data_IF_680808557363
#
_entry.id   IF_680808557363
#
_cell.length_a   1.000
_cell.length_b   1.000
_cell.length_c   1.000
_cell.angle_alpha   90.00
_cell.angle_beta   90.00
_cell.angle_gamma   90.00
#
_symmetry.space_group_name_H-M   'P 1'
#
loop_
_entity.id
_entity.type
_entity.pdbx_description
1 polymer ?
#
# COMPACT_ATOMS: atom_id res chain seq x y z
N UNK A 1 -35.76 4.04 -44.36
CA UNK A 1 -35.05 3.02 -43.77
C UNK A 1 -33.98 3.43 -42.66
N UNK A 2 -33.73 2.50 -41.69
CA UNK A 2 -33.28 3.38 -40.26
C UNK A 2 -31.86 3.29 -40.46
N UNK A 3 -31.46 4.79 -40.04
CA UNK A 3 -29.79 4.35 -39.50
C UNK A 3 -29.43 4.41 -37.85
N UNK A 4 -29.02 3.38 -38.09
CA UNK A 4 -28.54 3.24 -36.86
C UNK A 4 -27.13 3.74 -36.27
N UNK A 5 -28.12 4.37 -35.20
CA UNK A 5 -27.18 5.00 -34.94
C UNK A 5 -26.50 4.13 -33.48
N UNK A 6 -25.34 3.93 -33.49
CA UNK A 6 -24.48 3.08 -32.27
C UNK A 6 -24.83 3.50 -30.74
N UNK A 7 -25.52 3.00 -29.97
CA UNK A 7 -24.72 2.99 -28.87
C UNK A 7 -23.56 2.43 -28.18
N UNK A 8 -22.88 3.09 -27.49
CA UNK A 8 -21.90 2.40 -27.50
C UNK A 8 -20.61 2.97 -26.23
N UNK A 9 -20.98 3.36 -25.00
CA UNK A 9 -20.79 3.53 -24.00
C UNK A 9 -18.84 4.64 -24.53
N UNK A 10 -18.99 6.01 -24.14
CA UNK A 10 -17.35 6.39 -23.55
C UNK A 10 -17.63 5.54 -22.45
N UNK A 11 -16.29 5.51 -22.08
CA UNK A 11 -15.72 4.31 -20.35
C UNK A 11 -14.93 6.01 -20.27
N UNK A 12 -16.10 6.91 -19.60
CA UNK A 12 -15.57 7.30 -18.92
C UNK A 12 -14.90 7.19 -17.29
N UNK A 13 -13.19 7.07 -17.59
CA UNK A 13 -12.49 6.64 -16.75
C UNK A 13 -12.52 7.58 -15.92
N UNK A 14 -13.31 8.44 -14.66
CA UNK A 14 -13.25 9.68 -13.83
C UNK A 14 -12.20 9.22 -12.98
N UNK A 15 -11.11 9.06 -13.41
CA UNK A 15 -9.50 9.33 -12.57
C UNK A 15 -9.90 10.58 -11.93
N UNK A 16 -10.49 10.68 -10.70
CA UNK A 16 -10.50 12.06 -9.66
C UNK A 16 -9.06 12.51 -9.65
N UNK A 17 -7.79 12.57 -10.40
CA UNK A 17 -6.45 12.90 -9.90
C UNK A 17 -7.13 14.50 -9.71
N UNK A 18 -6.87 14.87 -8.17
CA UNK A 18 -6.92 15.97 -7.83
C UNK A 18 -5.52 16.58 -8.48
N UNK A 19 -5.57 17.94 -8.72
CA UNK A 19 -4.68 18.84 -9.76
C UNK A 19 -3.31 18.69 -9.24
N UNK A 20 -2.31 18.75 -9.69
CA UNK A 20 -0.81 18.85 -9.65
C UNK A 20 -0.57 19.52 -8.22
N UNK A 21 -0.85 20.76 -8.52
CA UNK A 21 -0.95 21.91 -7.81
C UNK A 21 -0.98 21.60 -6.20
N UNK A 22 -2.23 20.81 -6.08
CA UNK A 22 -2.88 20.15 -4.93
C UNK A 22 -1.33 19.07 -4.20
N UNK A 23 -1.56 18.57 -5.09
CA UNK A 23 -0.47 16.94 -4.29
C UNK A 23 0.69 17.68 -3.69
N UNK A 24 1.53 18.82 -4.37
CA UNK A 24 2.34 19.76 -3.75
C UNK A 24 2.45 20.20 -2.73
N UNK A 25 0.94 20.73 -2.22
CA UNK A 25 0.54 21.32 -1.20
C UNK A 25 0.44 20.54 -0.06
N UNK A 26 0.16 19.26 0.12
CA UNK A 26 0.17 18.38 0.73
C UNK A 26 1.23 17.40 1.13
N UNK A 27 2.40 17.73 0.19
CA UNK A 27 3.47 17.23 0.22
C UNK A 27 4.28 17.97 1.24
N UNK A 28 4.37 19.42 1.16
CA UNK A 28 5.07 20.07 1.91
C UNK A 28 4.72 20.63 3.44
N UNK A 29 2.69 20.40 3.43
CA UNK A 29 2.90 20.19 4.85
C UNK A 29 2.74 18.92 5.34
N UNK A 30 3.11 17.45 4.52
CA UNK A 30 3.20 16.27 4.89
C UNK A 30 4.87 16.35 5.76
N UNK A 31 5.54 17.01 4.60
CA UNK A 31 6.83 16.74 4.88
C UNK A 31 7.46 17.95 6.14
N UNK A 32 7.01 19.06 6.54
CA UNK A 32 6.92 19.95 7.62
C UNK A 32 6.65 18.97 8.66
N UNK A 33 5.81 17.88 8.56
CA UNK A 33 5.48 17.43 10.37
C UNK A 33 6.25 16.41 10.11
N UNK A 34 7.10 15.43 9.16
CA UNK A 34 7.91 14.64 9.47
C UNK A 34 9.04 14.74 9.34
N UNK A 35 9.88 15.79 8.93
CA UNK A 35 10.81 16.52 8.34
C UNK A 35 11.82 16.36 9.57
N UNK A 36 11.67 16.14 11.11
CA UNK A 36 12.83 16.03 11.77
C UNK A 36 12.45 14.68 12.62
N UNK A 37 11.77 13.88 11.45
CA UNK A 37 12.07 11.71 12.02
C UNK A 37 13.11 11.41 11.41
N UNK A 38 14.20 12.40 10.57
CA UNK A 38 15.24 11.94 9.74
C UNK A 38 16.37 13.17 9.87
N UNK A 39 17.52 12.48 10.28
CA UNK A 39 18.53 12.85 10.48
C UNK A 39 19.99 12.98 9.13
N UNK A 40 20.57 14.09 8.84
CA UNK A 40 22.23 14.08 7.87
C UNK A 40 21.40 13.64 6.69
N UNK A 41 21.87 12.72 6.39
CA UNK A 41 21.51 12.47 4.74
C UNK A 41 20.02 11.22 5.03
N UNK A 42 19.56 10.99 5.96
CA UNK A 42 18.50 10.50 6.08
C UNK A 42 17.16 11.63 5.70
N UNK A 43 17.40 12.75 5.55
CA UNK A 43 16.10 13.99 5.31
C UNK A 43 16.35 13.47 3.68
N UNK A 44 17.14 13.91 2.86
CA UNK A 44 17.44 13.67 1.16
C UNK A 44 16.70 12.47 1.21
N UNK A 45 17.33 11.49 1.63
CA UNK A 45 16.65 9.74 1.13
C UNK A 45 15.10 9.72 1.47
N UNK A 46 14.77 10.24 2.53
CA UNK A 46 13.24 10.47 3.19
C UNK A 46 12.33 11.40 1.88
N UNK A 47 13.01 12.14 1.55
CA UNK A 47 12.41 13.08 0.71
C UNK A 47 11.92 12.33 -1.17
N UNK A 48 13.54 11.84 -1.03
CA UNK A 48 13.25 11.32 -2.53
C UNK A 48 12.08 10.13 -2.62
N UNK A 49 12.00 9.04 -1.09
CA UNK A 49 11.06 7.99 -1.12
C UNK A 49 10.13 8.59 -1.12
N UNK A 50 9.91 9.46 -0.65
CA UNK A 50 8.44 10.52 -0.56
C UNK A 50 7.69 10.87 -2.04
N UNK A 51 8.83 11.23 -2.82
CA UNK A 51 8.63 11.81 -3.90
C UNK A 51 8.44 11.22 -5.05
N UNK A 52 9.28 9.43 -5.06
CA UNK A 52 8.24 8.93 -5.69
C UNK A 52 7.43 7.96 -5.45
N UNK A 53 6.92 7.82 -4.18
CA UNK A 53 5.87 6.97 -3.60
C UNK A 53 4.77 8.71 -3.81
N UNK A 54 4.46 9.43 -4.13
CA UNK A 54 3.20 10.46 -4.17
C UNK A 54 3.26 10.98 -5.48
N UNK A 55 4.50 11.66 -6.07
CA UNK A 55 4.66 12.64 -7.13
C UNK A 55 5.42 12.27 -8.37
N UNK A 56 5.83 11.09 -8.28
CA UNK A 56 6.45 10.25 -10.08
C UNK A 56 4.84 10.28 -10.90
N UNK A 57 5.50 10.32 -12.10
CA UNK A 57 4.59 9.92 -12.99
C UNK A 57 3.93 9.06 -13.25
N UNK A 58 3.83 7.82 -12.51
CA UNK A 58 3.30 6.56 -12.32
C UNK A 58 3.71 6.49 -10.66
N UNK A 59 1.65 6.29 -10.10
CA UNK A 59 2.02 5.74 -9.11
C UNK A 59 2.91 4.28 -8.67
N UNK A 60 3.48 3.93 -7.55
CA UNK A 60 4.13 3.11 -7.28
C UNK A 60 3.34 1.74 -7.22
N UNK A 61 4.08 0.26 -7.25
CA UNK A 61 3.03 -0.61 -6.94
C UNK A 61 2.92 -1.28 -5.61
N UNK A 62 1.87 -2.24 -5.57
CA UNK A 62 1.62 -2.42 -4.40
C UNK A 62 3.02 -2.52 -3.11
N UNK A 63 3.69 -3.81 -3.78
CA UNK A 63 5.01 -3.88 -3.45
C UNK A 63 5.93 -2.76 -2.87
N UNK A 64 6.37 -1.65 -4.17
CA UNK A 64 7.27 -0.96 -4.18
C UNK A 64 7.20 -0.16 -2.57
N UNK A 65 5.30 0.36 -2.71
CA UNK A 65 4.71 1.18 -1.88
C UNK A 65 4.89 0.65 -0.63
N UNK A 66 5.32 -0.52 -0.18
CA UNK A 66 5.30 -1.21 1.13
C UNK A 66 6.80 -1.17 1.50
N UNK A 67 7.60 -1.52 0.39
CA UNK A 67 9.59 -1.59 0.60
C UNK A 67 9.58 0.40 0.71
N UNK A 68 9.25 1.16 0.17
CA UNK A 68 9.05 2.86 0.47
C UNK A 68 8.86 3.06 2.31
N UNK A 69 7.51 2.35 2.53
CA UNK A 69 7.05 2.66 3.97
C UNK A 69 8.15 2.29 4.80
N UNK A 70 9.24 0.87 4.87
CA UNK A 70 10.22 0.58 5.71
C UNK A 70 11.43 1.37 5.29
N UNK A 71 11.33 1.74 4.16
CA UNK A 71 12.70 2.52 3.72
C UNK A 71 12.44 3.90 4.89
N UNK A 72 11.83 4.21 4.77
CA UNK A 72 11.19 5.44 5.78
C UNK A 72 11.36 5.37 7.02
N UNK A 73 10.31 4.27 7.78
CA UNK A 73 10.85 3.59 8.77
C UNK A 73 12.68 3.43 9.12
N UNK A 74 13.13 2.59 8.30
CA UNK A 74 14.46 2.74 8.83
C UNK A 74 15.49 4.15 8.50
N UNK A 75 14.90 4.75 7.78
CA UNK A 75 15.79 6.37 7.61
C UNK A 75 15.00 6.77 8.85
N UNK A 76 14.15 6.65 9.80
CA UNK A 76 13.58 7.83 10.82
C UNK A 76 14.61 7.27 12.20
N UNK A 77 14.28 8.56 12.94
CA UNK A 77 15.31 8.12 14.42
C UNK A 77 14.67 6.90 14.93
N UNK A 78 15.47 6.07 16.18
CA UNK A 78 14.70 5.10 17.11
C UNK A 78 13.27 5.79 17.87
N UNK A 79 13.63 7.19 18.36
CA UNK A 79 12.62 7.60 19.34
C UNK A 79 11.32 7.95 18.03
N UNK A 80 11.26 7.86 16.85
CA UNK A 80 10.29 8.29 16.25
C UNK A 80 9.47 7.18 15.10
N UNK A 81 10.61 5.78 15.20
CA UNK A 81 10.18 4.87 14.73
C UNK A 81 8.78 3.88 15.46
N UNK A 82 8.61 3.93 16.43
CA UNK A 82 7.06 3.76 16.78
C UNK A 82 5.48 4.31 16.19
N UNK A 83 5.89 5.59 15.36
CA UNK A 83 5.10 6.44 14.62
C UNK A 83 4.84 5.60 13.34
N UNK A 84 5.07 4.72 13.09
CA UNK A 84 5.41 3.92 11.59
C UNK A 84 5.02 2.89 11.84
N UNK A 85 3.49 2.64 12.20
CA UNK A 85 2.73 1.22 12.29
C UNK A 85 2.04 0.34 11.07
N UNK A 86 2.11 -0.51 11.80
CA UNK A 86 1.76 -1.84 11.14
C UNK A 86 0.49 -2.17 11.72
N UNK A 87 -1.22 -2.32 10.97
CA UNK A 87 -1.55 -3.55 11.33
C UNK A 87 -2.59 -4.48 10.62
N UNK A 88 -3.29 -5.00 11.07
CA UNK A 88 -4.48 -5.95 10.18
C UNK A 88 -5.61 -5.78 11.26
N UNK A 89 -6.66 -4.78 9.97
CA UNK A 89 -8.13 -4.49 10.76
C UNK A 89 -8.79 -5.92 11.57
N UNK A 90 -9.07 -5.73 12.70
CA UNK A 90 -10.18 -6.82 13.35
C UNK A 90 -9.33 -8.21 12.99
N UNK A 91 -7.77 -8.10 12.69
CA UNK A 91 -6.98 -9.82 12.58
C UNK A 91 -7.30 -10.55 11.09
N UNK A 92 -7.93 -9.37 10.37
CA UNK A 92 -8.38 -9.66 8.76
C UNK A 92 -6.96 -9.45 7.93
N UNK A 93 -6.62 -10.73 7.57
CA UNK A 93 -5.25 -10.63 6.58
C UNK A 93 -5.49 -10.03 5.13
N UNK A 94 -7.38 -9.94 4.79
CA UNK A 94 -7.69 -9.52 3.53
C UNK A 94 -6.99 -7.45 3.20
N UNK A 95 -6.95 -7.14 4.25
CA UNK A 95 -6.67 -5.69 4.32
C UNK A 95 -5.44 -5.52 5.65
N UNK A 96 -4.57 -4.81 4.89
CA UNK A 96 -3.50 -4.53 5.60
C UNK A 96 -3.09 -3.00 5.57
N UNK A 97 -2.89 -2.35 6.97
CA UNK A 97 -2.67 -0.65 7.02
C UNK A 97 -1.51 -0.56 7.49
N UNK A 98 -0.66 0.51 6.48
CA UNK A 98 0.21 0.96 7.03
C UNK A 98 0.60 2.35 7.16
N UNK A 99 0.23 2.92 8.44
CA UNK A 99 0.34 4.24 8.62
C UNK A 99 1.58 5.32 9.63
N UNK A 100 1.73 6.34 9.69
CA UNK A 100 2.18 7.40 10.21
C UNK A 100 1.69 8.42 10.92
N UNK A 101 1.68 8.13 12.29
CA UNK A 101 0.99 8.85 13.51
C UNK A 101 1.62 10.06 13.83
N UNK A 102 0.88 10.84 13.87
CA UNK A 102 1.97 12.49 14.84
C UNK A 102 2.55 11.64 16.33
N UNK A 103 3.08 12.91 16.40
CA UNK A 103 3.67 12.93 17.77
C UNK A 103 2.82 12.64 18.94
N UNK A 104 0.99 12.87 19.12
CA UNK A 104 0.14 13.00 19.80
C UNK A 104 -0.95 11.77 19.54
N UNK A 105 -0.15 10.91 18.49
CA UNK A 105 -1.04 9.82 18.02
C UNK A 105 -2.74 10.37 17.85
N UNK A 106 -2.92 11.79 17.17
CA UNK A 106 -4.02 12.09 17.22
C UNK A 106 -4.27 11.74 16.34
N UNK A 107 -3.55 11.96 14.96
CA UNK A 107 -3.65 12.02 13.44
C UNK A 107 -3.19 10.90 12.71
N UNK A 108 -3.11 11.10 11.59
CA UNK A 108 -2.91 10.20 10.49
C UNK A 108 -2.02 10.73 9.64
N UNK A 109 -1.15 10.95 9.84
CA UNK A 109 -0.26 11.62 8.82
C UNK A 109 0.10 11.30 6.99
N UNK A 110 0.32 9.88 6.99
CA UNK A 110 -0.01 8.89 6.17
C UNK A 110 -0.27 7.96 6.13
N UNK A 111 -1.26 7.56 5.28
CA UNK A 111 -1.80 6.16 5.45
C UNK A 111 -2.21 5.53 4.28
N UNK A 112 -1.52 4.19 4.08
CA UNK A 112 -1.47 2.93 3.06
C UNK A 112 -2.66 2.00 3.71
N UNK A 113 -3.70 1.98 2.52
CA UNK A 113 -4.16 0.94 2.86
C UNK A 113 -3.98 -0.15 1.57
N UNK A 114 -4.13 -1.35 1.93
CA UNK A 114 -3.86 -2.71 1.03
C UNK A 114 -4.76 -3.40 1.03
N UNK A 115 -5.52 -3.68 0.31
CA UNK A 115 -6.60 -4.77 -0.03
C UNK A 115 -6.25 -6.03 -0.78
N UNK A 116 -6.84 -6.71 -1.25
CA UNK A 116 -7.02 -7.65 -1.69
C UNK A 116 -6.48 -7.39 -2.78
N UNK A 117 -7.36 -6.57 -3.96
CA UNK A 117 -7.54 -5.98 -5.49
C UNK A 117 -7.47 -4.66 -5.24
N UNK A 118 -7.46 -4.05 -4.34
CA UNK A 118 -7.12 -2.47 -4.45
C UNK A 118 -6.07 -2.13 -3.01
N UNK A 119 -5.25 -1.04 -3.48
CA UNK A 119 -4.17 -0.30 -2.62
C UNK A 119 -4.60 1.59 -2.63
N UNK A 120 -4.82 2.13 -2.10
CA UNK A 120 -4.38 3.07 -1.93
C UNK A 120 -4.32 3.96 -0.62
N UNK A 121 -3.61 5.36 -1.07
CA UNK A 121 -2.58 6.35 -0.15
C UNK A 121 -3.41 7.45 0.16
N UNK A 122 -3.19 8.00 1.69
CA UNK A 122 -4.24 8.79 1.67
C UNK A 122 -2.96 10.06 2.74
N UNK A 123 -3.05 11.21 2.37
CA UNK A 123 -1.51 11.81 3.16
C UNK A 123 -2.77 13.24 3.98
N UNK A 124 -2.73 13.27 5.61
CA UNK A 124 -3.48 14.28 5.84
C UNK A 124 -5.07 13.81 5.73
N UNK A 125 -5.33 13.04 5.57
CA UNK A 125 -6.60 12.42 5.49
C UNK A 125 -7.48 12.41 4.13
N UNK A 126 -6.27 13.12 2.62
CA UNK A 126 -6.75 13.34 1.56
C UNK A 126 -6.17 12.25 0.46
N UNK A 127 -7.33 11.62 0.29
CA UNK A 127 -6.78 10.56 -0.55
C UNK A 127 -6.47 10.56 -1.82
N UNK A 128 -5.34 10.05 -2.08
CA UNK A 128 -3.97 10.69 -2.50
C UNK A 128 -3.63 10.19 -4.39
N UNK A 129 -4.33 8.77 -4.24
CA UNK A 129 -4.41 7.49 -5.14
C UNK A 129 -5.25 6.51 -4.79
N UNK A 130 -6.23 5.94 -5.70
CA UNK A 130 -6.69 4.34 -5.38
C UNK A 130 -6.19 3.66 -7.04
N UNK A 131 -5.33 2.66 -6.99
CA UNK A 131 -4.83 2.09 -7.65
C UNK A 131 -5.87 0.71 -7.39
N UNK A 132 -6.12 -0.08 -8.63
CA UNK A 132 -6.17 -1.68 -8.89
C UNK A 132 -5.07 -2.30 -8.96
N UNK A 133 -5.13 -3.32 -8.28
CA UNK A 133 -3.69 -4.32 -8.28
C UNK A 133 -4.60 -5.18 -9.33
N UNK A 134 -4.50 -6.31 -10.41
CA UNK A 134 -4.63 -6.74 -11.31
C UNK A 134 -4.32 -8.16 -10.37
N UNK A 135 -5.45 -9.27 -10.05
CA UNK A 135 -5.21 -10.31 -9.59
C UNK A 135 -4.38 -11.05 -10.68
N UNK A 136 -2.76 -12.02 -9.97
CA UNK A 136 -1.95 -12.70 -11.27
C UNK A 136 -2.70 -13.72 -11.46
N UNK A 137 -2.67 -13.98 -12.58
CA UNK A 137 -3.22 -14.91 -13.12
C UNK A 137 -1.57 -15.95 -13.56
N UNK A 138 -1.76 -16.95 -12.62
CA UNK A 138 -0.63 -18.01 -12.71
C UNK A 138 -0.45 -18.22 -13.88
N UNK A 139 1.08 -17.20 -14.18
CA UNK A 139 1.67 -17.33 -15.53
C UNK A 139 1.39 -18.20 -16.75
N UNK A 140 1.55 -19.79 -15.96
CA UNK A 140 1.24 -20.76 -16.76
C UNK A 140 -0.06 -21.74 -16.80
N UNK A 141 -1.45 -20.88 -15.74
CA UNK A 141 -2.47 -21.68 -15.78
C UNK A 141 -3.35 -20.42 -15.91
N UNK A 142 -4.16 -19.69 -17.02
CA UNK A 142 -4.81 -18.64 -17.51
C UNK A 142 -6.16 -18.96 -16.43
N UNK A 143 -6.63 -20.25 -16.10
CA UNK A 143 -7.84 -20.62 -15.35
C UNK A 143 -7.92 -20.55 -14.21
N UNK A 144 -6.74 -20.15 -13.46
CA UNK A 144 -6.45 -19.86 -11.77
C UNK A 144 -5.55 -18.38 -11.97
N UNK A 145 -6.31 -18.40 -10.74
CA UNK A 145 -6.00 -17.00 -10.35
C UNK A 145 -5.03 -17.27 -8.72
N UNK A 146 -4.20 -16.58 -8.11
CA UNK A 146 -3.19 -16.60 -6.94
C UNK A 146 -3.17 -15.20 -6.47
N UNK A 147 -3.47 -15.03 -5.32
CA UNK A 147 -3.07 -14.57 -4.24
C UNK A 147 -2.49 -14.65 -2.97
N UNK A 148 -1.94 -13.68 -2.87
CA UNK A 148 -0.92 -14.01 -1.35
C UNK A 148 -1.25 -12.59 -0.47
N UNK A 149 -1.91 -13.35 0.47
CA UNK A 149 -2.55 -11.99 1.53
C UNK A 149 -1.17 -12.16 2.59
N UNK A 150 -1.03 -10.90 3.34
CA UNK A 150 0.05 -10.68 4.59
C UNK A 150 -0.19 -10.24 5.36
N UNK A 151 1.15 -10.69 6.52
CA UNK A 151 0.17 -9.69 8.12
C UNK A 151 2.21 -9.42 8.35
N UNK A 152 1.73 -8.56 8.80
CA UNK A 152 2.95 -7.60 10.10
C UNK A 152 3.17 -8.72 10.58
N UNK A 153 4.71 -9.15 10.46
CA UNK A 153 5.44 -9.59 11.43
C UNK A 153 6.30 -8.63 12.12
N UNK A 154 6.73 -9.00 13.12
CA UNK A 154 7.16 -8.35 14.01
C UNK A 154 8.93 -8.79 14.49
N UNK A 155 8.50 -10.01 13.74
CA UNK A 155 10.42 -10.92 14.16
C UNK A 155 11.26 -10.10 12.56
N UNK A 156 10.30 -10.07 11.52
CA UNK A 156 11.42 -9.86 10.38
C UNK A 156 11.11 -8.02 9.97
N UNK A 157 10.26 -7.42 11.40
CA UNK A 157 10.03 -6.24 10.84
C UNK A 157 9.46 -5.65 9.58
N UNK A 158 8.41 -6.70 9.26
CA UNK A 158 8.33 -6.49 7.51
C UNK A 158 6.90 -7.42 7.59
N UNK A 159 6.05 -6.98 6.66
CA UNK A 159 4.81 -8.01 5.93
C UNK A 159 5.26 -9.29 5.20
N UNK A 160 4.75 -10.54 6.00
CA UNK A 160 5.25 -12.03 5.40
C UNK A 160 3.97 -12.48 5.01
N UNK A 161 4.41 -13.58 3.86
CA UNK A 161 3.16 -13.96 3.46
C UNK A 161 2.41 -14.87 4.69
N UNK A 162 1.13 -14.53 4.90
CA UNK A 162 0.28 -15.57 5.89
C UNK A 162 -0.85 -16.01 5.43
N UNK A 163 -1.49 -15.72 4.14
CA UNK A 163 -2.48 -16.95 3.56
C UNK A 163 -2.46 -16.70 2.05
N UNK A 164 -2.29 -18.08 1.47
CA UNK A 164 -2.34 -18.30 -0.07
C UNK A 164 -3.67 -18.48 -0.29
N UNK A 165 -4.33 -18.01 -1.45
CA UNK A 165 -5.69 -17.90 -2.10
C UNK A 165 -5.77 -17.70 -3.24
N UNK A 166 -6.72 -19.28 -3.50
CA UNK A 166 -6.54 -19.74 -5.05
C UNK A 166 -7.58 -20.16 -5.44
N UNK A 167 -7.76 -19.50 -6.48
CA UNK A 167 -9.56 -19.26 -7.05
C UNK A 167 -9.00 -19.72 -8.64
N UNK A 168 -10.38 -20.66 -8.77
CA UNK A 168 -10.12 -21.80 -10.12
C UNK A 168 -11.56 -21.54 -10.55
N UNK A 169 -11.50 -21.84 -12.12
CA UNK A 169 -12.37 -21.48 -12.80
C UNK A 169 -13.50 -22.45 -12.41
N UNK A 170 -15.07 -21.85 -11.70
CA UNK A 170 -16.10 -23.03 -11.26
C UNK A 170 -15.74 -23.69 -10.40
N UNK A 171 -14.67 -22.79 -9.06
CA UNK A 171 -14.59 -23.66 -8.41
C UNK A 171 -14.72 -22.85 -7.25
N UNK A 172 -14.84 -22.87 -5.81
CA UNK A 172 -14.87 -21.50 -4.92
C UNK A 172 -13.90 -21.65 -4.24
N UNK A 173 -12.91 -20.20 -4.09
CA UNK A 173 -11.97 -19.97 -3.60
C UNK A 173 -11.19 -20.87 -2.15
N UNK A 174 -10.17 -21.51 -2.64
CA UNK A 174 -9.78 -22.25 -1.73
C UNK A 174 -8.25 -21.30 -0.77
N UNK A 175 -8.34 -21.02 0.49
CA UNK A 175 -7.85 -20.27 1.64
C UNK A 175 -6.81 -21.24 2.19
N UNK A 176 -5.13 -20.78 2.06
CA UNK A 176 -5.02 -22.11 3.04
C UNK A 176 -3.52 -20.98 3.86
N UNK A 177 -3.93 -21.07 5.10
CA UNK A 177 -2.82 -20.38 6.10
C UNK A 177 -1.52 -21.11 5.89
N UNK A 178 -0.46 -19.95 6.40
CA UNK A 178 0.94 -19.99 5.61
C UNK A 178 1.93 -19.68 6.99
N UNK A 179 0.99 -19.08 7.72
CA UNK A 179 1.45 -18.38 9.36
C UNK A 179 2.72 -19.36 9.98
N UNK A 180 2.82 -20.86 9.56
CA UNK A 180 3.77 -22.16 9.94
C UNK A 180 5.07 -21.48 9.55
N UNK A 181 5.25 -20.29 8.31
CA UNK A 181 6.93 -20.09 8.02
C UNK A 181 6.90 -18.98 8.93
N UNK A 182 6.64 -18.16 9.39
CA UNK A 182 7.20 -17.37 10.62
C UNK A 182 7.52 -18.10 11.70
N UNK A 183 6.69 -19.31 12.15
CA UNK A 183 7.84 -19.86 13.36
C UNK A 183 8.86 -20.49 12.88
N UNK A 184 9.51 -20.93 11.45
CA UNK A 184 10.84 -21.03 11.11
C UNK A 184 11.57 -20.08 11.76
N UNK A 185 11.35 -18.38 11.69
CA UNK A 185 12.14 -17.66 12.19
C UNK A 185 11.95 -17.91 13.52
N UNK A 186 11.55 -17.98 14.28
CA UNK A 186 11.47 -18.25 15.95
C UNK A 186 12.31 -19.49 16.38
N UNK A 187 12.92 -20.23 15.46
CA UNK A 187 13.55 -21.63 16.09
C UNK A 187 14.82 -21.38 15.63
N UNK A 188 15.72 -20.15 15.05
CA UNK A 188 17.04 -20.07 14.86
C UNK A 188 17.41 -18.65 15.23
#
# INVERSE_FOLDING_TARGET
MPITIGNGFLKSEILTNSPRNTKEAWWKVLWEKIKDFFFSTGKEKADRCLHEMLFAERAPTRERLTEIFFELKELACASQRDRFQVYNPHENDAIMILRIMDQNEENELLRITQNTDTFSCEVMGNLYFLMKNRPDTLKSHPQMTAMIKRRYSEIVDYPLPSTLCLNPAGAPILSVPLDNIEGIYILN
#
